data_IF_748300831453
#
_entry.id   IF_748300831453
#
_cell.length_a   1.000
_cell.length_b   1.000
_cell.length_c   1.000
_cell.angle_alpha   90.00
_cell.angle_beta   90.00
_cell.angle_gamma   90.00
#
_symmetry.space_group_name_H-M   'P 1'
#
loop_
_entity.id
_entity.type
_entity.pdbx_description
1 polymer ?
#
# COMPACT_ATOMS: atom_id res chain seq x y z
N UNK A 1 5.12 9.21 -0.35
CA UNK A 1 4.01 8.34 0.69
C UNK A 1 4.99 8.75 2.17
N UNK A 2 6.95 8.78 2.33
CA UNK A 2 6.81 9.12 3.54
C UNK A 2 6.37 10.20 4.34
N UNK A 3 5.99 11.08 3.70
CA UNK A 3 5.26 12.63 4.42
C UNK A 3 3.64 12.37 4.44
N UNK A 4 3.88 10.77 4.42
CA UNK A 4 2.02 11.05 4.57
C UNK A 4 2.10 9.84 5.86
N UNK A 5 3.14 9.59 6.14
CA UNK A 5 2.81 8.35 7.45
C UNK A 5 3.22 7.07 7.17
N UNK A 6 3.65 6.76 5.84
CA UNK A 6 4.12 5.51 5.40
C UNK A 6 5.04 5.11 5.32
N UNK A 7 5.57 3.99 5.57
CA UNK A 7 7.03 3.25 6.43
C UNK A 7 7.45 2.52 4.88
N UNK A 8 8.57 2.74 4.81
CA UNK A 8 9.08 1.11 3.93
C UNK A 8 9.51 0.08 4.94
N UNK A 9 9.47 -1.25 4.84
CA UNK A 9 9.95 -2.30 5.80
C UNK A 9 10.71 -2.51 5.54
N UNK A 10 11.93 -2.37 4.42
CA UNK A 10 13.23 -2.63 4.00
C UNK A 10 13.52 -1.55 3.49
N UNK A 11 15.27 -1.03 3.32
CA UNK A 11 15.74 -0.57 1.76
C UNK A 11 15.54 -0.96 0.88
N UNK A 12 15.30 -0.29 -0.33
CA UNK A 12 15.28 -0.94 -1.96
C UNK A 12 16.79 -1.88 -2.33
N UNK A 13 16.72 -2.97 -2.06
CA UNK A 13 18.20 -3.52 -2.75
C UNK A 13 18.56 -3.68 -3.60
N UNK A 14 17.48 -3.82 -4.25
CA UNK A 14 17.25 -4.00 -6.20
C UNK A 14 15.92 -5.04 -6.21
N UNK A 15 15.66 -4.84 -7.54
CA UNK A 15 13.97 -5.19 -8.13
C UNK A 15 12.93 -3.97 -8.34
N UNK A 16 11.82 -4.84 -8.41
CA UNK A 16 10.69 -3.96 -8.83
C UNK A 16 9.68 -4.05 -7.78
N UNK A 17 9.68 -4.74 -6.73
CA UNK A 17 8.48 -4.03 -5.65
C UNK A 17 9.20 -3.37 -4.18
N UNK A 18 8.56 -2.68 -3.70
CA UNK A 18 9.12 -2.52 -2.12
C UNK A 18 7.79 -2.95 -1.32
N UNK A 19 8.15 -2.99 -0.11
CA UNK A 19 6.91 -3.43 0.53
C UNK A 19 6.89 -2.60 1.60
N UNK A 20 5.85 -1.53 1.81
CA UNK A 20 5.04 -0.45 2.56
C UNK A 20 4.20 -0.60 3.60
N UNK A 21 4.41 -0.28 4.53
CA UNK A 21 3.91 -0.31 6.14
C UNK A 21 2.63 0.86 5.61
N UNK A 22 1.66 0.33 5.61
CA UNK A 22 0.35 1.55 5.86
C UNK A 22 -0.13 1.45 7.51
N UNK A 23 -0.69 2.52 7.83
CA UNK A 23 -1.21 2.74 9.18
C UNK A 23 -1.63 1.50 9.91
N UNK A 24 -1.86 1.51 11.23
CA UNK A 24 -3.08 0.59 11.93
C UNK A 24 -4.75 0.94 11.48
N UNK A 25 -5.06 1.67 10.90
CA UNK A 25 -6.23 2.25 10.76
C UNK A 25 -6.66 1.73 8.85
N UNK A 26 -6.07 1.11 8.59
CA UNK A 26 -6.10 0.88 7.33
C UNK A 26 -5.85 -0.86 6.90
N UNK A 27 -7.32 -1.14 6.50
CA UNK A 27 -6.95 -2.88 6.03
C UNK A 27 -6.49 -2.62 4.76
N UNK A 28 -5.66 -3.81 4.38
CA UNK A 28 -5.01 -3.60 2.85
C UNK A 28 -5.43 -4.30 1.80
N UNK A 29 -6.57 -5.34 2.31
CA UNK A 29 -7.65 -5.69 1.36
C UNK A 29 -8.78 -4.89 0.68
N UNK A 30 -8.98 -4.24 1.74
CA UNK A 30 -10.19 -3.18 1.02
C UNK A 30 -9.57 -1.77 0.22
N UNK A 31 -8.43 -1.40 0.60
CA UNK A 31 -7.38 -0.95 -0.21
C UNK A 31 -7.09 -0.67 -1.66
N UNK A 32 -7.17 -2.67 -1.57
CA UNK A 32 -6.57 -3.50 -2.67
C UNK A 32 -7.85 -3.19 -3.18
N UNK A 33 -9.15 -3.70 -2.58
CA UNK A 33 -10.45 -3.37 -3.50
C UNK A 33 -10.41 -2.08 -4.46
N UNK A 34 -10.58 -1.08 -3.49
CA UNK A 34 -11.29 0.51 -3.94
C UNK A 34 -9.96 0.56 -5.34
N UNK A 35 -8.52 0.34 -4.94
CA UNK A 35 -7.80 0.16 -5.90
C UNK A 35 -8.06 -0.01 -7.37
N UNK A 36 -8.86 -1.56 -7.18
CA UNK A 36 -8.91 -2.33 -8.37
C UNK A 36 -10.00 -1.45 -8.81
N UNK A 37 -11.16 -1.18 -8.14
CA UNK A 37 -12.34 -0.33 -8.91
C UNK A 37 -12.22 0.89 -9.53
N UNK A 38 -10.52 1.31 -9.24
CA UNK A 38 -10.18 3.16 -9.92
C UNK A 38 -9.29 2.27 -11.12
N UNK A 39 -9.05 0.94 -11.21
CA UNK A 39 -7.87 0.72 -12.35
C UNK A 39 -6.63 0.81 -11.92
N UNK A 40 -6.48 0.60 -10.36
CA UNK A 40 -5.44 1.08 -9.93
C UNK A 40 -4.59 -0.79 -8.89
N UNK A 41 -4.00 -1.59 -9.45
CA UNK A 41 -3.26 -2.89 -8.53
C UNK A 41 -2.46 -2.73 -7.57
N UNK A 42 -3.34 -2.73 -6.66
CA UNK A 42 -2.60 -2.88 -5.66
C UNK A 42 -2.54 -4.38 -4.65
N UNK A 43 -0.98 -4.64 -4.46
CA UNK A 43 -1.21 -5.77 -4.16
C UNK A 43 -0.89 -5.99 -2.26
N UNK A 44 -1.95 -6.60 -1.67
CA UNK A 44 -1.94 -6.83 -0.32
C UNK A 44 -1.48 -7.50 0.33
N UNK A 45 -0.47 -7.17 1.25
CA UNK A 45 0.34 -8.08 2.20
C UNK A 45 0.27 -9.14 2.50
N UNK A 46 -1.36 -8.95 3.42
CA UNK A 46 -2.27 -9.69 3.77
C UNK A 46 -2.16 -11.54 3.14
N UNK A 47 -1.98 -11.69 1.80
CA UNK A 47 -2.68 -12.69 0.68
C UNK A 47 -0.80 -13.42 0.86
N UNK A 48 -0.11 -12.45 0.72
CA UNK A 48 1.24 -13.12 1.07
C UNK A 48 1.58 -13.23 2.74
N UNK A 49 0.40 -13.55 3.47
CA UNK A 49 1.12 -14.00 4.97
C UNK A 49 0.55 -15.63 4.77
N UNK A 50 1.56 -16.19 5.49
CA UNK A 50 1.51 -17.47 6.27
C UNK A 50 -0.05 -18.14 6.98
N UNK A 51 -0.56 -17.18 7.38
CA UNK A 51 -0.89 -16.99 8.71
C UNK A 51 -2.44 -16.74 8.35
N UNK A 52 -2.36 -15.70 7.41
CA UNK A 52 -2.79 -14.19 6.70
C UNK A 52 -2.91 -12.91 8.00
N UNK A 53 -2.05 -12.95 8.60
CA UNK A 53 -2.13 -11.80 9.86
C UNK A 53 -0.96 -11.35 9.57
N UNK A 54 -0.71 -10.54 8.68
CA UNK A 54 1.05 -9.63 8.78
C UNK A 54 0.89 -9.04 10.52
N UNK A 55 2.30 -9.21 10.71
CA UNK A 55 2.10 -7.95 11.85
C UNK A 55 1.55 -6.75 12.01
N UNK A 56 2.04 -6.10 10.51
CA UNK A 56 1.56 -4.88 10.56
C UNK A 56 1.46 -5.03 8.86
N UNK A 57 0.09 -4.49 8.95
CA UNK A 57 -0.85 -4.06 7.41
C UNK A 57 -0.09 -3.72 6.40
N UNK A 58 0.34 -4.15 5.58
CA UNK A 58 1.39 -3.49 4.13
C UNK A 58 0.54 -3.71 2.85
N UNK A 59 1.40 -3.66 1.59
CA UNK A 59 0.91 -3.52 0.21
C UNK A 59 2.41 -3.42 -0.20
N UNK A 60 2.31 -4.14 -1.18
CA UNK A 60 3.76 -4.28 -2.26
C UNK A 60 3.41 -3.25 -3.55
N UNK A 61 4.23 -2.54 -3.68
CA UNK A 61 4.30 -1.63 -5.02
C UNK A 61 4.78 -1.53 -5.69
N UNK A 62 4.58 -2.17 -6.85
CA UNK A 62 5.29 -1.85 -8.07
C UNK A 62 6.08 -0.81 -8.35
N UNK A 63 7.94 -0.04 -8.13
CA UNK A 63 8.87 1.19 -8.32
C UNK A 63 8.06 1.61 -9.72
N UNK A 64 7.89 0.96 -10.69
CA UNK A 64 8.07 1.33 -11.96
C UNK A 64 6.25 2.31 -11.91
N UNK A 65 5.83 2.58 -11.18
CA UNK A 65 4.20 2.90 -11.29
C UNK A 65 4.46 3.93 -9.70
N UNK A 66 5.35 3.98 -8.82
CA UNK A 66 5.14 4.79 -7.85
C UNK A 66 5.04 5.97 -8.03
N UNK A 67 5.65 6.22 -9.18
CA UNK A 67 5.34 7.93 -9.59
C UNK A 67 4.25 8.28 -10.18
N UNK A 68 3.51 7.44 -10.67
CA UNK A 68 2.13 7.62 -11.18
C UNK A 68 1.13 8.49 -10.23
N UNK A 69 0.79 9.90 -10.57
CA UNK A 69 -0.27 10.74 -10.06
C UNK A 69 -0.92 9.98 -9.52
N UNK A 70 -1.91 9.21 -10.54
CA UNK A 70 -3.45 8.40 -9.98
C UNK A 70 -3.10 7.21 -9.21
N UNK A 71 -1.74 6.39 -9.03
CA UNK A 71 -1.71 5.92 -7.80
C UNK A 71 -1.75 6.95 -6.45
N UNK A 72 -0.70 8.24 -6.81
CA UNK A 72 -0.30 8.86 -5.71
C UNK A 72 -1.78 9.37 -5.17
N UNK A 73 -2.72 10.16 -5.98
CA UNK A 73 -3.78 10.96 -5.58
C UNK A 73 -4.79 9.77 -4.95
N UNK A 74 -4.65 7.88 -5.39
CA UNK A 74 -5.68 7.41 -4.87
C UNK A 74 -4.97 7.38 -3.05
N UNK A 75 -4.29 7.33 -3.15
CA UNK A 75 -3.23 6.75 -1.42
C UNK A 75 -3.47 7.87 -1.01
N UNK A 76 -3.49 9.61 -1.33
CA UNK A 76 -3.51 10.48 -0.70
C UNK A 76 -5.32 10.73 0.27
N UNK A 77 -6.47 10.45 -1.19
CA UNK A 77 -7.65 10.04 -0.52
C UNK A 77 -7.96 8.89 -0.06
N UNK A 78 -7.34 7.72 0.31
CA UNK A 78 -8.24 6.91 0.87
C UNK A 78 -7.24 6.85 2.25
N UNK A 79 -6.16 7.82 2.90
CA UNK A 79 -6.05 7.98 3.84
C UNK A 79 -6.02 8.68 4.66
N UNK A 80 -6.92 9.89 3.69
CA UNK A 80 -7.62 11.20 4.52
C UNK A 80 -8.78 10.53 4.81
N UNK A 81 -9.59 9.89 4.14
CA UNK A 81 -11.03 9.59 3.65
C UNK A 81 -11.25 8.46 5.41
N UNK A 82 -9.86 7.60 5.66
CA UNK A 82 -10.02 6.17 6.87
C UNK A 82 -9.51 7.04 7.77
N UNK A 83 -9.00 8.20 8.03
CA UNK A 83 -8.52 8.73 9.32
C UNK A 83 -9.69 9.41 9.93
N UNK A 84 -10.72 10.21 9.81
CA UNK A 84 -12.02 10.48 10.11
C UNK A 84 -13.24 9.29 10.48
#
# INVERSE_FOLDING_TARGET
>A
LQKMGLKLFAEPTGGYYVYLELPEYVDDIALAREGARQGIFIAPGTVFSPERQPAKAGIRVNIAWASDPHFFDFMLAELRHRRT
#
